data_IF_412676261292
#
_entry.id   IF_412676261292
#
_cell.length_a   1.000
_cell.length_b   1.000
_cell.length_c   1.000
_cell.angle_alpha   90.00
_cell.angle_beta   90.00
_cell.angle_gamma   90.00
#
_symmetry.space_group_name_H-M   'P 1'
#
loop_
_entity.id
_entity.type
_entity.pdbx_description
1 polymer ?
#
# COMPACT_ATOMS: atom_id res chain seq x y z
N UNK A 1 16.06 27.45 4.11
CA UNK A 1 15.75 26.37 3.83
C UNK A 1 14.53 25.75 4.25
N UNK A 2 13.68 25.25 3.67
CA UNK A 2 12.42 24.62 3.94
C UNK A 2 13.32 23.05 4.58
N UNK A 3 12.69 23.34 5.95
CA UNK A 3 12.97 21.93 6.94
C UNK A 3 11.66 21.01 6.35
N UNK A 4 11.77 20.05 4.93
CA UNK A 4 11.17 19.19 4.64
C UNK A 4 10.45 18.32 5.89
N UNK A 5 9.53 18.14 6.44
CA UNK A 5 9.27 17.39 7.48
C UNK A 5 9.60 15.62 7.29
N UNK A 6 10.27 15.39 8.18
CA UNK A 6 10.88 14.32 9.00
C UNK A 6 10.00 12.77 8.73
N UNK A 7 9.42 12.37 7.82
CA UNK A 7 8.40 11.89 7.17
C UNK A 7 9.47 11.38 5.41
N UNK A 8 9.47 9.32 5.79
CA UNK A 8 10.17 9.13 4.64
C UNK A 8 9.13 9.43 3.60
N UNK A 9 10.02 9.37 2.06
CA UNK A 9 9.24 9.46 1.20
C UNK A 9 8.25 8.46 0.62
N UNK A 10 7.16 8.26 0.40
CA UNK A 10 6.50 7.09 -0.11
C UNK A 10 7.47 6.44 -1.23
N UNK A 11 7.49 5.23 -1.57
CA UNK A 11 8.62 4.69 -2.39
C UNK A 11 7.18 4.28 -3.27
N UNK A 12 7.63 3.73 -4.51
CA UNK A 12 6.91 3.79 -5.64
C UNK A 12 6.09 2.09 -5.33
N UNK A 13 6.84 1.44 -5.05
CA UNK A 13 6.30 0.02 -4.42
C UNK A 13 6.48 0.26 -3.01
N UNK A 14 5.48 -0.29 -2.38
CA UNK A 14 4.97 -0.90 -0.83
C UNK A 14 4.47 -1.68 -0.54
N UNK A 15 4.67 -3.12 0.09
CA UNK A 15 4.27 -3.93 0.76
C UNK A 15 4.28 -3.95 2.17
N UNK A 16 2.97 -4.37 2.90
CA UNK A 16 2.52 -4.31 4.32
C UNK A 16 3.56 -5.85 5.05
N UNK A 17 4.07 -6.48 3.95
CA UNK A 17 4.20 -7.96 4.27
C UNK A 17 5.91 -7.85 4.67
N UNK A 18 6.36 -8.18 5.91
CA UNK A 18 7.76 -7.58 6.59
C UNK A 18 8.59 -8.95 5.44
N UNK A 19 7.96 -10.11 4.56
CA UNK A 19 8.77 -10.95 4.00
C UNK A 19 9.09 -10.57 2.69
N UNK A 20 8.37 -9.38 2.10
CA UNK A 20 8.60 -8.60 0.99
C UNK A 20 9.94 -7.64 0.75
N UNK A 21 10.58 -7.85 -0.13
CA UNK A 21 11.57 -7.11 -0.49
C UNK A 21 11.55 -5.43 -0.65
N UNK A 22 9.82 -5.13 -0.85
CA UNK A 22 9.56 -3.83 -0.95
C UNK A 22 8.96 -3.94 0.94
N UNK A 23 8.98 -4.08 1.36
CA UNK A 23 8.66 -3.87 2.92
C UNK A 23 9.25 -2.54 3.90
N UNK A 24 8.88 -1.65 3.90
CA UNK A 24 9.61 -0.40 4.72
C UNK A 24 8.57 -0.08 5.92
N UNK A 25 9.51 -0.59 7.26
CA UNK A 25 9.13 -0.29 7.88
C UNK A 25 8.84 1.37 8.62
N UNK A 26 9.70 2.12 8.28
CA UNK A 26 9.36 3.78 8.41
C UNK A 26 8.26 4.61 8.19
N UNK A 27 8.18 3.77 6.85
CA UNK A 27 6.72 4.38 6.41
C UNK A 27 5.35 4.29 6.73
N UNK A 28 5.52 2.88 7.78
CA UNK A 28 3.91 2.11 8.41
C UNK A 28 4.46 3.04 10.17
N UNK A 29 5.45 3.93 10.46
CA UNK A 29 5.26 4.43 11.51
C UNK A 29 4.37 5.48 11.68
N UNK A 30 3.77 5.90 10.53
CA UNK A 30 2.93 6.96 9.83
C UNK A 30 1.79 5.99 8.92
N UNK A 31 0.44 7.02 9.27
CA UNK A 31 -1.03 6.37 8.55
C UNK A 31 -0.37 6.40 7.23
N UNK A 32 -0.67 5.40 6.27
CA UNK A 32 -0.76 5.60 4.75
C UNK A 32 -2.05 5.31 4.02
N UNK A 33 -2.35 5.72 2.89
CA UNK A 33 -3.29 6.00 2.34
C UNK A 33 -3.21 5.64 1.23
N UNK A 34 -3.82 4.84 0.72
CA UNK A 34 -3.80 5.00 -1.34
C UNK A 34 -5.18 5.49 -1.48
N UNK A 35 -4.92 5.96 -2.73
CA UNK A 35 -6.47 6.15 -3.61
C UNK A 35 -6.24 5.81 -5.08
N UNK A 36 -6.85 4.96 -5.26
CA UNK A 36 -7.04 4.36 -6.27
C UNK A 36 -8.58 4.79 -7.23
N UNK A 37 -8.03 5.59 -8.59
CA UNK A 37 -9.19 6.08 -9.56
C UNK A 37 -10.03 6.93 -8.85
N UNK A 38 -9.04 7.28 -7.86
CA UNK A 38 -9.49 8.86 -7.13
C UNK A 38 -10.59 8.32 -5.80
N UNK A 39 -10.81 7.13 -5.63
CA UNK A 39 -11.25 6.42 -4.19
C UNK A 39 -10.30 5.68 -3.60
N UNK A 40 -10.79 6.27 -2.07
CA UNK A 40 -9.76 5.72 -0.51
C UNK A 40 -9.76 4.59 -0.56
N UNK A 41 -8.86 3.57 -0.26
CA UNK A 41 -8.29 2.62 0.03
C UNK A 41 -7.41 2.63 1.00
N UNK A 42 -7.84 2.15 2.38
CA UNK A 42 -7.41 1.95 3.73
C UNK A 42 -6.68 0.14 4.18
N UNK A 43 -7.35 -0.63 3.19
CA UNK A 43 -7.00 -1.75 3.31
C UNK A 43 -6.48 -2.36 2.51
N UNK A 44 -5.23 -1.57 2.29
CA UNK A 44 -4.09 -2.34 1.13
C UNK A 44 -2.97 -3.19 1.77
N UNK A 45 -3.04 -4.23 1.25
CA UNK A 45 -1.52 -4.78 1.57
C UNK A 45 -0.19 -4.31 1.12
N UNK A 46 -0.62 -4.29 -0.73
CA UNK A 46 0.93 -3.69 -1.62
C UNK A 46 0.02 -2.71 -2.78
N UNK A 47 1.61 -2.21 -3.18
CA UNK A 47 0.84 -1.22 -4.49
C UNK A 47 1.86 -0.93 -4.90
N UNK A 48 1.95 -0.86 -6.17
CA UNK A 48 2.78 -0.57 -7.25
C UNK A 48 2.43 1.32 -7.98
N UNK A 49 2.83 1.82 -8.11
CA UNK A 49 2.68 3.25 -8.37
C UNK A 49 2.84 3.37 -9.86
N UNK A 50 4.02 3.05 -10.16
CA UNK A 50 4.69 3.18 -11.93
C UNK A 50 3.72 2.00 -12.33
N UNK A 51 4.11 0.65 -12.20
CA UNK A 51 2.78 -0.38 -12.70
C UNK A 51 1.48 -0.10 -12.56
N UNK A 52 0.89 0.73 -11.79
CA UNK A 52 -0.57 1.18 -11.70
C UNK A 52 -1.22 -0.10 -10.96
N UNK A 53 -1.45 -0.13 -9.76
CA UNK A 53 -2.03 -1.25 -9.14
C UNK A 53 -1.98 -1.34 -7.82
N UNK A 54 -2.75 -2.09 -7.01
CA UNK A 54 -2.93 -2.02 -5.93
C UNK A 54 -3.31 -3.79 -5.37
N UNK A 55 -3.08 -4.41 -4.59
CA UNK A 55 -3.34 -5.86 -3.56
C UNK A 55 -4.51 -5.02 -2.35
N UNK A 56 -5.44 -5.77 -2.57
CA UNK A 56 -6.66 -5.40 -1.42
C UNK A 56 -6.93 -7.17 -0.92
N UNK A 57 -7.52 -7.21 0.09
CA UNK A 57 -8.63 -8.59 0.87
C UNK A 57 -9.55 -8.55 -0.07
N UNK A 58 -9.80 -9.85 -0.70
CA UNK A 58 -11.30 -9.80 -1.25
C UNK A 58 -12.38 -10.39 -0.15
N UNK A 59 -12.45 -9.35 0.49
CA UNK A 59 -13.88 -9.87 1.50
C UNK A 59 -13.12 -10.27 2.81
N UNK A 60 -13.73 -11.15 3.03
CA UNK A 60 -13.46 -12.40 4.35
C UNK A 60 -13.41 -13.58 3.72
N UNK A 61 -12.44 -13.97 2.21
CA UNK A 61 -12.16 -15.03 1.34
C UNK A 61 -10.93 -15.25 2.52
N UNK A 62 -10.26 -16.19 2.40
CA UNK A 62 -8.81 -16.73 2.93
C UNK A 62 -8.71 -18.35 2.11
N UNK A 63 -7.07 -17.99 1.80
CA UNK A 63 -6.57 -19.13 1.01
C UNK A 63 -6.58 -20.21 2.02
N UNK A 64 -6.11 -21.26 1.58
CA UNK A 64 -5.76 -22.74 2.13
C UNK A 64 -5.31 -22.89 3.37
N UNK A 65 -4.20 -21.45 3.84
CA UNK A 65 -3.34 -21.51 4.71
C UNK A 65 -4.17 -20.57 5.63
N UNK A 66 -5.05 -19.74 5.57
CA UNK A 66 -5.73 -19.05 6.35
C UNK A 66 -5.38 -17.48 6.07
N UNK A 67 -4.50 -17.42 5.12
CA UNK A 67 -4.28 -16.06 4.49
C UNK A 67 -5.17 -15.41 4.07
N UNK A 68 -6.02 -13.69 4.31
CA UNK A 68 -6.32 -13.15 3.14
C UNK A 68 -6.46 -13.62 1.82
N UNK A 69 -7.27 -13.41 0.71
CA UNK A 69 -7.36 -13.27 -0.19
C UNK A 69 -7.04 -12.15 -0.73
N UNK A 70 -6.21 -11.82 -1.48
CA UNK A 70 -5.83 -11.03 -2.44
C UNK A 70 -6.00 -10.58 -3.70
N UNK A 71 -6.72 -9.91 -4.26
CA UNK A 71 -6.80 -9.70 -5.25
C UNK A 71 -6.45 -8.35 -5.87
N UNK A 72 -5.80 -8.42 -7.38
CA UNK A 72 -5.33 -7.28 -7.83
C UNK A 72 -5.89 -5.89 -8.36
N UNK A 73 -6.30 -4.53 -7.73
CA UNK A 73 -7.20 -4.27 -8.49
C UNK A 73 -6.03 -2.53 -9.61
N UNK A 74 -6.11 -2.96 -11.06
CA UNK A 74 -5.56 -1.95 -11.58
C UNK A 74 -5.66 -0.51 -11.46
N UNK A 75 -5.39 0.56 -11.80
CA UNK A 75 -5.89 2.31 -11.94
C UNK A 75 -4.62 2.56 -11.63
N UNK A 76 -5.13 4.33 -11.54
CA UNK A 76 -4.17 5.30 -11.53
C UNK A 76 -4.15 5.31 -9.48
N UNK A 77 -2.77 4.94 -9.43
CA UNK A 77 -2.47 4.91 -7.79
C UNK A 77 -2.00 6.03 -7.47
N UNK A 78 -2.14 6.94 -5.99
CA UNK A 78 -1.63 8.05 -5.19
C UNK A 78 -1.71 7.45 -3.99
N UNK A 79 -0.39 7.37 -3.74
CA UNK A 79 0.09 6.92 -2.31
C UNK A 79 0.51 8.64 -1.46
N UNK A 80 -0.63 8.65 0.11
CA UNK A 80 -0.26 9.87 0.56
C UNK A 80 -0.46 9.51 2.13
N UNK A 81 0.18 10.09 3.04
CA UNK A 81 0.39 10.16 4.70
C UNK A 81 -0.76 10.77 4.92
N UNK A 82 -1.36 9.65 5.95
CA UNK A 82 -2.38 10.77 6.68
C UNK A 82 -2.55 11.64 7.79
#
# INVERSE_FOLDING_TARGET
>A
MTETTQLPPLPDHLSVNPRSPHHVAAVFEHDVGIRLNGKEHSNVEEYCISEGWVKVPAGKTVDRKGQPLLIKLKGKVEAFYR
#
